data_IF_507617221096
#
_entry.id   IF_507617221096
#
_cell.length_a   1.000
_cell.length_b   1.000
_cell.length_c   1.000
_cell.angle_alpha   90.00
_cell.angle_beta   90.00
_cell.angle_gamma   90.00
#
_symmetry.space_group_name_H-M   'P 1'
#
loop_
_entity.id
_entity.type
_entity.pdbx_description
1 polymer ?
#
# COMPACT_ATOMS: atom_id res chain seq x y z
N UNK A 1 24.16 -16.07 12.86
CA UNK A 1 22.45 -16.13 12.52
C UNK A 1 21.43 -16.75 13.17
N UNK A 2 20.77 -16.73 14.58
CA UNK A 2 20.43 -17.62 15.89
C UNK A 2 19.08 -17.80 14.60
N UNK A 3 18.63 -19.09 15.21
CA UNK A 3 17.14 -19.64 14.29
C UNK A 3 15.79 -18.48 14.35
N UNK A 4 16.17 -18.05 14.79
CA UNK A 4 14.78 -16.93 15.33
C UNK A 4 14.57 -15.62 14.55
N UNK A 5 15.89 -14.91 14.65
CA UNK A 5 16.12 -13.81 13.67
C UNK A 5 15.84 -14.29 11.81
N UNK A 6 16.24 -15.69 11.56
CA UNK A 6 15.89 -15.63 10.39
C UNK A 6 14.53 -16.10 10.07
N UNK A 7 14.11 -16.62 10.97
CA UNK A 7 12.17 -16.76 11.07
C UNK A 7 11.50 -15.30 10.97
N UNK A 8 12.22 -14.28 11.64
CA UNK A 8 11.63 -13.17 11.59
C UNK A 8 11.76 -12.76 10.60
N UNK A 9 12.71 -12.91 9.85
CA UNK A 9 12.90 -11.85 8.62
C UNK A 9 12.35 -12.60 7.58
N UNK A 10 12.17 -14.05 7.32
CA UNK A 10 11.76 -14.80 6.18
C UNK A 10 9.71 -14.44 6.46
N UNK A 11 9.50 -14.59 7.61
CA UNK A 11 7.72 -14.30 7.97
C UNK A 11 7.43 -12.55 7.80
N UNK A 12 8.19 -12.06 8.02
CA UNK A 12 8.15 -10.35 7.87
C UNK A 12 8.59 -9.98 6.01
N UNK A 13 9.27 -10.88 5.68
CA UNK A 13 9.68 -10.14 3.88
C UNK A 13 8.15 -10.42 3.65
N UNK A 14 7.96 -11.84 3.70
CA UNK A 14 6.79 -13.10 2.83
C UNK A 14 5.38 -12.41 3.31
N UNK A 15 5.80 -11.98 4.45
CA UNK A 15 3.89 -10.75 5.25
C UNK A 15 3.44 -9.46 4.10
N UNK A 16 4.97 -8.85 4.22
CA UNK A 16 4.83 -7.88 3.76
C UNK A 16 5.22 -7.71 2.04
N UNK A 17 5.38 -8.97 1.15
CA UNK A 17 4.88 -9.19 -0.14
C UNK A 17 3.65 -9.46 -0.44
N UNK A 18 3.09 -10.15 0.42
CA UNK A 18 1.98 -10.85 0.70
C UNK A 18 1.15 -9.62 0.88
N UNK A 19 1.37 -8.38 1.36
CA UNK A 19 0.33 -7.33 1.92
C UNK A 19 0.64 -6.31 1.04
N UNK A 20 1.46 -6.34 0.42
CA UNK A 20 2.06 -4.92 -0.31
C UNK A 20 1.49 -4.90 -2.10
N UNK A 21 1.29 -6.78 -2.46
CA UNK A 21 1.44 -7.70 -3.86
C UNK A 21 1.55 -6.58 -4.72
N UNK A 22 3.24 -6.84 -4.80
CA UNK A 22 3.46 -5.72 -6.18
C UNK A 22 3.09 -6.55 -7.22
N UNK A 23 2.93 -7.55 -7.63
CA UNK A 23 1.67 -7.85 -8.81
C UNK A 23 0.64 -7.07 -8.69
N UNK A 24 -0.44 -7.28 -7.96
CA UNK A 24 -1.02 -6.87 -8.16
C UNK A 24 -1.67 -5.33 -7.85
N UNK A 25 -0.67 -4.63 -7.49
CA UNK A 25 -0.35 -3.39 -7.55
C UNK A 25 -0.60 -2.83 -8.92
N UNK A 26 0.70 -3.94 -10.06
CA UNK A 26 0.68 -3.00 -11.09
C UNK A 26 -0.49 -2.60 -12.07
N UNK A 27 -1.89 -3.42 -12.25
CA UNK A 27 -2.91 -3.14 -12.86
C UNK A 27 -3.64 -1.61 -12.50
N UNK A 28 -3.63 -1.87 -10.92
CA UNK A 28 -3.67 -0.52 -10.49
C UNK A 28 -3.03 1.38 -10.77
N UNK A 29 -1.35 0.35 -10.71
CA UNK A 29 -0.55 1.70 -10.92
C UNK A 29 -0.84 1.94 -12.76
N UNK A 30 -0.87 0.98 -13.76
CA UNK A 30 -1.43 1.36 -15.27
C UNK A 30 -2.62 2.50 -15.25
N UNK A 31 -3.74 2.02 -14.49
CA UNK A 31 -4.98 2.78 -14.79
C UNK A 31 -4.61 4.12 -13.98
N UNK A 32 -3.97 4.33 -12.89
CA UNK A 32 -3.86 5.75 -12.53
C UNK A 32 -2.39 6.40 -12.83
N UNK A 33 -2.11 5.83 -13.96
CA UNK A 33 -1.40 6.21 -14.85
C UNK A 33 -1.69 6.84 -16.83
N UNK A 34 -2.83 6.44 -16.52
CA UNK A 34 -3.83 6.17 -18.02
C UNK A 34 -2.59 7.00 -19.10
N UNK A 35 -2.69 8.65 -18.36
CA UNK A 35 -2.50 9.64 -18.90
C UNK A 35 -1.56 10.26 -19.00
N UNK A 36 0.00 9.71 -18.44
CA UNK A 36 1.37 9.85 -18.17
C UNK A 36 2.03 9.41 -19.48
N UNK A 37 2.72 9.57 -19.78
CA UNK A 37 3.84 9.51 -20.45
C UNK A 37 4.66 8.88 -20.11
N UNK A 38 5.53 7.40 -20.70
CA UNK A 38 6.56 6.25 -20.61
C UNK A 38 7.37 6.77 -19.86
N UNK A 39 8.18 8.42 -20.40
CA UNK A 39 8.94 8.62 -19.21
C UNK A 39 8.03 9.39 -17.60
N UNK A 40 6.86 9.99 -17.69
CA UNK A 40 6.59 9.80 -16.49
C UNK A 40 6.18 8.86 -16.12
N UNK A 41 5.51 8.04 -16.21
CA UNK A 41 5.46 6.57 -15.46
C UNK A 41 6.45 6.02 -14.74
N UNK A 42 7.59 6.23 -15.35
CA UNK A 42 9.21 5.61 -14.32
C UNK A 42 9.23 6.48 -13.49
N UNK A 43 9.27 8.00 -13.61
CA UNK A 43 9.34 8.33 -12.41
C UNK A 43 8.79 8.61 -11.40
N UNK A 44 7.06 8.43 -12.03
CA UNK A 44 5.77 8.28 -10.57
C UNK A 44 6.60 6.76 -10.35
N UNK A 45 6.40 6.08 -10.37
CA UNK A 45 6.93 4.46 -9.84
C UNK A 45 8.12 4.76 -8.72
N UNK A 46 9.26 5.30 -9.11
CA UNK A 46 10.29 5.41 -8.30
C UNK A 46 9.79 6.32 -7.16
N UNK A 47 8.97 7.74 -7.64
CA UNK A 47 8.78 8.30 -6.47
C UNK A 47 7.88 8.05 -5.43
N UNK A 48 6.40 6.80 -5.84
CA UNK A 48 5.79 6.33 -5.13
C UNK A 48 6.70 5.48 -4.61
N UNK A 49 7.77 4.28 -4.52
CA UNK A 49 8.31 3.27 -3.93
C UNK A 49 9.34 3.85 -3.27
N UNK A 50 9.75 5.58 -3.31
CA UNK A 50 10.94 6.04 -2.15
C UNK A 50 9.82 6.51 -1.24
N UNK A 51 8.34 6.82 -1.52
CA UNK A 51 7.65 7.11 -0.37
C UNK A 51 7.39 6.10 0.53
N UNK A 52 6.78 4.93 -0.30
CA UNK A 52 6.31 3.78 0.27
C UNK A 52 7.96 3.48 1.41
N UNK A 53 9.05 3.76 0.72
CA UNK A 53 10.02 2.96 1.90
C UNK A 53 10.12 3.38 2.91
N UNK A 54 9.62 5.10 2.47
CA UNK A 54 10.14 6.32 3.65
C UNK A 54 9.45 5.82 4.53
N UNK A 55 7.57 5.84 4.53
CA UNK A 55 6.35 5.53 5.16
C UNK A 55 6.77 4.54 6.25
N UNK A 56 6.96 3.35 5.27
CA UNK A 56 7.45 1.89 5.89
C UNK A 56 8.07 2.13 7.09
N UNK A 57 9.40 2.71 6.69
CA UNK A 57 10.70 2.72 7.64
C UNK A 57 10.67 3.37 8.77
N UNK A 58 9.42 4.86 8.55
CA UNK A 58 8.99 5.66 9.89
C UNK A 58 8.09 5.16 10.56
N UNK A 59 6.94 4.05 9.83
CA UNK A 59 6.51 3.32 11.16
C UNK A 59 6.54 2.01 11.44
N UNK A 60 7.63 1.58 11.24
CA UNK A 60 8.95 0.48 11.98
C UNK A 60 9.14 1.56 12.81
N UNK A 61 9.78 2.70 12.63
CA UNK A 61 10.92 3.48 13.77
C UNK A 61 9.65 4.14 14.91
N UNK A 62 9.06 4.72 14.27
CA UNK A 62 8.19 5.48 14.92
C UNK A 62 6.25 5.05 15.10
N UNK A 63 5.61 4.27 14.88
CA UNK A 63 4.69 4.17 14.30
C UNK A 63 3.78 3.66 15.67
N UNK A 64 4.38 2.55 16.23
CA UNK A 64 3.93 2.29 17.87
C UNK A 64 3.63 3.89 18.59
N UNK A 65 4.49 4.40 18.72
CA UNK A 65 4.63 6.00 19.49
C UNK A 65 3.85 6.78 18.85
N UNK A 66 3.63 6.69 17.50
CA UNK A 66 3.15 7.52 17.00
C UNK A 66 1.25 7.50 17.21
N UNK A 67 0.87 5.79 17.38
CA UNK A 67 -0.13 5.20 17.25
C UNK A 67 -0.52 6.00 18.79
N UNK A 68 0.30 5.49 19.94
CA UNK A 68 0.21 5.84 21.40
C UNK A 68 -0.23 7.22 21.23
N UNK A 69 0.57 7.95 21.19
CA UNK A 69 -0.17 9.38 21.27
C UNK A 69 -1.09 9.95 20.65
N UNK A 70 -1.91 9.53 19.45
CA UNK A 70 -3.20 9.54 19.59
C UNK A 70 -4.05 8.36 20.35
N UNK A 71 -3.95 8.01 20.91
CA UNK A 71 -4.72 6.68 21.75
C UNK A 71 -5.14 6.11 20.97
N UNK A 72 -4.98 5.25 19.80
CA UNK A 72 -5.14 4.53 18.64
C UNK A 72 -4.50 3.98 18.87
N UNK A 73 -5.14 2.19 18.87
CA UNK A 73 -4.70 1.13 18.43
C UNK A 73 -4.00 0.36 17.42
N UNK A 74 -3.58 -0.93 17.03
CA UNK A 74 -3.44 -1.09 16.24
C UNK A 74 -4.57 -2.00 15.39
N UNK A 75 -5.51 -1.86 16.45
CA UNK A 75 -6.47 -2.53 15.39
C UNK A 75 -7.67 -1.57 15.29
N UNK A 76 -7.90 -0.32 15.55
CA UNK A 76 -8.14 0.89 14.78
C UNK A 76 -7.97 1.05 13.74
N UNK A 77 -6.46 1.42 13.62
CA UNK A 77 -5.50 1.39 12.42
C UNK A 77 -6.18 0.85 11.44
N UNK A 78 -5.92 -0.84 11.38
CA UNK A 78 -6.90 -1.49 11.09
C UNK A 78 -7.96 -1.51 10.26
N UNK A 79 -9.01 -1.15 10.81
CA UNK A 79 -10.16 -0.77 10.60
C UNK A 79 -10.39 0.55 9.81
N UNK A 80 -9.87 1.92 10.23
CA UNK A 80 -9.76 3.06 9.59
C UNK A 80 -8.60 2.95 8.24
N UNK A 81 -7.85 1.92 8.58
CA UNK A 81 -7.12 1.26 6.89
C UNK A 81 -7.96 0.28 6.00
N UNK A 82 -9.17 -0.12 6.16
CA UNK A 82 -9.68 -1.00 5.42
C UNK A 82 -10.71 -0.35 5.00
N UNK A 83 -11.43 0.79 5.97
CA UNK A 83 -11.93 1.88 5.28
C UNK A 83 -11.86 2.58 4.39
N UNK A 84 -10.28 2.93 4.30
CA UNK A 84 -10.16 3.71 3.35
C UNK A 84 -9.43 2.98 1.64
N UNK A 85 -9.19 1.67 2.37
CA UNK A 85 -8.73 0.74 1.08
C UNK A 85 -10.43 0.27 0.10
N UNK A 86 -11.35 0.21 1.08
CA UNK A 86 -12.91 -0.08 0.63
C UNK A 86 -12.77 1.35 -0.37
N UNK A 87 -12.93 2.41 0.29
CA UNK A 87 -12.94 4.06 -0.94
C UNK A 87 -12.47 3.67 -1.60
N UNK A 88 -11.02 3.20 -2.06
CA UNK A 88 -10.45 3.38 -3.26
C UNK A 88 -10.57 1.31 -4.14
N UNK A 89 -11.38 1.03 -3.72
CA UNK A 89 -12.07 -0.13 -4.39
C UNK A 89 -13.54 0.47 -5.15
N UNK A 90 -14.17 0.97 -4.47
CA UNK A 90 -15.37 1.44 -4.96
C UNK A 90 -15.03 2.70 -5.77
N UNK A 91 -13.95 3.47 -5.71
CA UNK A 91 -13.73 4.43 -6.71
C UNK A 91 -13.02 3.51 -8.08
N UNK A 92 -12.67 2.44 -7.81
CA UNK A 92 -11.52 1.90 -9.25
C UNK A 92 -12.76 0.85 -10.17
N UNK A 93 -14.15 0.37 -8.96
CA UNK A 93 -15.65 -0.22 -9.69
C UNK A 93 -16.21 0.78 -10.16
N UNK A 94 -16.43 2.43 -9.89
CA UNK A 94 -17.28 2.95 -10.84
C UNK A 94 -16.20 4.10 -11.46
N UNK A 95 -16.78 4.61 -12.73
CA UNK A 95 -16.27 5.36 -13.53
C UNK A 95 -16.69 7.14 -13.16
N UNK A 96 -17.88 7.30 -12.54
CA UNK A 96 -17.90 9.13 -12.05
C UNK A 96 -18.38 9.04 -10.84
N UNK A 97 -18.13 8.33 -9.88
CA UNK A 97 -19.19 9.07 -8.48
C UNK A 97 -18.13 9.85 -7.65
N UNK A 98 -17.09 9.21 -7.66
CA UNK A 98 -16.18 9.82 -6.49
C UNK A 98 -14.77 11.11 -6.58
N UNK A 99 -14.82 11.14 -8.20
CA UNK A 99 -13.79 11.97 -8.66
C UNK A 99 -14.08 13.71 -8.28
N UNK A 100 -15.57 13.98 -7.67
CA UNK A 100 -15.46 15.13 -7.43
C UNK A 100 -15.50 15.22 -5.98
N UNK A 101 -15.43 14.34 -4.54
CA UNK A 101 -15.30 14.63 -3.32
C UNK A 101 -13.90 14.53 -2.71
N UNK A 102 -12.63 13.87 -3.63
CA UNK A 102 -11.75 13.78 -2.79
C UNK A 102 -10.85 14.35 -4.06
N UNK A 103 -11.19 14.82 -4.92
CA UNK A 103 -10.29 15.89 -6.00
C UNK A 103 -10.05 16.63 -5.82
N UNK A 104 -11.72 17.21 -5.66
CA UNK A 104 -11.53 19.43 -5.14
C UNK A 104 -11.13 19.39 -3.53
N UNK A 105 -10.21 18.39 -2.91
CA UNK A 105 -9.90 18.90 -1.98
C UNK A 105 -8.34 19.18 -2.31
N UNK A 106 -8.03 19.32 -3.48
CA UNK A 106 -6.23 18.93 -3.91
C UNK A 106 -5.82 19.33 -5.44
N UNK A 107 -6.81 19.63 -6.14
CA UNK A 107 -6.45 20.25 -7.25
C UNK A 107 -6.46 21.95 -7.17
N UNK A 108 -5.09 21.86 -6.77
CA UNK A 108 -4.16 23.64 -6.92
C UNK A 108 -3.67 23.02 -8.36
N UNK A 109 -4.53 23.84 -8.96
CA UNK A 109 -3.65 23.68 -10.74
C UNK A 109 -2.61 24.90 -10.27
N UNK A 110 -1.12 23.63 -10.41
CA UNK A 110 -0.09 24.53 -10.71
C UNK A 110 0.33 23.93 -12.25
N UNK A 111 0.73 24.97 -13.33
CA UNK A 111 1.40 25.14 -14.73
C UNK A 111 2.22 24.32 -14.53
N UNK A 112 2.32 23.23 -15.29
CA UNK A 112 3.56 22.88 -15.43
C UNK A 112 3.87 21.02 -15.06
N UNK A 113 3.20 20.87 -14.55
CA UNK A 113 2.98 19.26 -14.06
C UNK A 113 1.83 18.55 -13.39
N UNK A 114 1.29 18.11 -13.93
CA UNK A 114 -0.19 16.99 -13.21
C UNK A 114 0.58 16.15 -11.95
N UNK A 115 0.71 16.65 -10.46
CA UNK A 115 0.76 15.76 -9.43
C UNK A 115 -0.62 14.47 -9.73
N UNK A 116 0.39 13.85 -10.20
CA UNK A 116 -0.29 12.72 -10.33
C UNK A 116 -0.13 11.82 -8.87
N UNK A 117 -0.35 11.05 -7.76
CA UNK A 117 -0.24 10.39 -6.56
C UNK A 117 -0.47 10.87 -5.33
N UNK A 118 -1.16 11.23 -4.88
CA UNK A 118 -2.08 11.07 -3.19
C UNK A 118 -2.12 9.72 -2.80
N UNK A 119 -2.83 8.94 -4.19
CA UNK A 119 -2.83 7.39 -3.88
C UNK A 119 -2.54 6.47 -3.68
N UNK A 120 -1.46 6.26 -4.66
CA UNK A 120 -0.70 5.26 -4.68
C UNK A 120 0.34 4.92 -3.31
N UNK A 121 0.72 5.61 -2.65
CA UNK A 121 1.20 6.24 -1.72
C UNK A 121 0.11 5.00 -0.77
N UNK A 122 -0.90 5.60 0.00
CA UNK A 122 -1.95 5.12 0.69
C UNK A 122 -2.46 3.26 0.35
N UNK A 123 -1.93 3.12 -1.18
CA UNK A 123 -2.40 1.28 -1.54
C UNK A 123 -1.09 1.04 -1.14
N UNK A 124 -0.12 1.12 -1.56
CA UNK A 124 1.42 -0.23 -1.41
C UNK A 124 1.71 0.28 0.36
N UNK A 125 2.24 1.26 0.71
CA UNK A 125 2.30 1.58 2.54
C UNK A 125 0.74 1.54 3.22
N UNK A 126 -0.19 0.48 2.49
CA UNK A 126 -0.96 0.34 2.97
C UNK A 126 -1.27 -0.20 4.38
N UNK A 127 -2.56 0.48 5.39
CA UNK A 127 -2.37 0.47 6.71
C UNK A 127 -2.49 -1.65 6.92
N UNK A 128 -2.35 -2.28 6.01
CA UNK A 128 -1.83 -3.68 6.04
C UNK A 128 -0.18 -3.35 6.69
N UNK A 129 0.31 -3.39 5.31
CA UNK A 129 2.20 -2.87 5.35
C UNK A 129 2.34 -2.16 6.56
N UNK A 130 1.56 -1.14 6.75
CA UNK A 130 1.74 -0.15 8.03
C UNK A 130 1.78 -0.96 9.61
N UNK A 131 0.78 -1.41 9.51
CA UNK A 131 0.50 -2.16 10.47
C UNK A 131 1.55 -3.27 10.83
N UNK A 132 1.34 -4.11 9.61
CA UNK A 132 2.59 -5.05 10.35
C UNK A 132 3.87 -4.58 10.29
N UNK A 133 4.62 -3.76 9.88
CA UNK A 133 5.62 -3.09 10.27
C UNK A 133 6.01 -2.51 11.46
N UNK A 134 4.28 -2.26 11.87
CA UNK A 134 4.83 -1.86 13.57
C UNK A 134 4.51 -3.33 14.26
N UNK A 135 3.80 -3.75 14.22
CA UNK A 135 4.05 -5.15 14.69
C UNK A 135 5.31 -5.69 15.04
N UNK A 136 5.79 -6.02 13.93
CA UNK A 136 6.82 -6.51 13.98
C UNK A 136 8.64 -5.40 14.59
N UNK A 137 8.49 -4.08 13.93
CA UNK A 137 9.63 -3.65 14.95
C UNK A 137 8.78 -3.47 16.33
N UNK A 138 7.98 -3.49 17.06
CA UNK A 138 7.34 -3.48 18.45
C UNK A 138 8.02 -5.23 18.93
N UNK A 139 7.78 -6.39 18.24
CA UNK A 139 8.74 -7.65 18.92
C UNK A 139 10.36 -7.71 18.75
N UNK A 140 10.41 -6.95 17.86
CA UNK A 140 12.03 -7.16 17.36
C UNK A 140 12.67 -6.32 18.97
N UNK A 141 13.48 -7.44 19.26
CA UNK A 141 13.67 -7.89 20.80
C UNK A 141 15.31 -7.19 20.55
N UNK A 142 16.13 -7.16 19.32
CA UNK A 142 17.19 -6.66 19.40
C UNK A 142 17.84 -5.76 17.88
N UNK A 143 18.59 -4.68 17.79
CA UNK A 143 19.39 -3.68 17.29
C UNK A 143 19.34 -4.91 15.99
N UNK A 144 19.69 -5.63 15.81
CA UNK A 144 19.73 -6.75 14.56
C UNK A 144 18.50 -7.28 13.78
N UNK A 145 18.06 -7.65 14.61
CA UNK A 145 16.00 -8.36 14.32
C UNK A 145 15.66 -7.50 13.62
N UNK A 146 15.57 -6.03 14.60
CA UNK A 146 15.13 -4.60 13.98
C UNK A 146 15.73 -4.43 12.65
N UNK A 147 17.04 -4.14 12.09
CA UNK A 147 17.79 -4.14 11.26
C UNK A 147 17.56 -4.61 9.69
N UNK A 148 17.02 -6.35 10.32
CA UNK A 148 16.74 -7.19 9.47
C UNK A 148 15.39 -6.51 8.93
N UNK A 149 14.21 -6.28 9.36
CA UNK A 149 12.60 -5.36 9.27
C UNK A 149 13.22 -4.49 8.15
N UNK A 150 14.16 -3.40 8.69
CA UNK A 150 14.38 -2.38 7.98
C UNK A 150 14.75 -3.04 6.48
N UNK A 151 15.32 -3.69 6.16
CA UNK A 151 15.84 -4.88 5.29
C UNK A 151 14.80 -5.11 4.39
N UNK A 152 14.07 -5.91 5.08
CA UNK A 152 12.96 -6.70 4.49
C UNK A 152 11.64 -5.61 3.74
N UNK A 153 11.77 -4.37 4.59
CA UNK A 153 11.25 -3.32 3.93
C UNK A 153 11.63 -2.95 2.65
N UNK A 154 12.74 -3.23 2.69
CA UNK A 154 13.30 -2.06 1.50
C UNK A 154 13.46 -3.35 0.46
N UNK A 155 13.59 -4.33 0.83
CA UNK A 155 13.59 -5.30 -0.63
C UNK A 155 12.12 -5.22 -1.09
N UNK A 156 11.04 -5.26 0.33
CA UNK A 156 9.35 -5.82 -0.70
C UNK A 156 9.24 -4.14 -1.42
N UNK A 157 9.97 -2.89 -1.06
CA UNK A 157 9.63 -1.96 -1.92
C UNK A 157 10.24 -1.75 -3.23
N UNK A 158 11.41 -2.02 -3.32
CA UNK A 158 11.84 -2.31 -4.04
C UNK A 158 11.36 -2.91 -5.38
N UNK A 159 10.65 -4.71 -4.90
CA UNK A 159 10.06 -5.53 -5.60
C UNK A 159 8.76 -5.02 -6.43
N UNK A 160 7.93 -3.49 -5.51
CA UNK A 160 7.08 -3.28 -5.82
C UNK A 160 7.27 -2.38 -7.28
N UNK A 161 8.15 -1.16 -6.88
CA UNK A 161 9.28 -0.67 -7.99
C UNK A 161 9.09 -1.61 -8.88
N UNK A 162 10.06 -2.79 -8.82
CA UNK A 162 10.14 -2.91 -9.72
C UNK A 162 8.89 -3.93 -10.93
N UNK A 163 7.83 -4.07 -9.96
CA UNK A 163 7.11 -4.58 -10.97
C UNK A 163 5.76 -3.18 -11.40
N UNK A 164 6.33 -2.06 -10.82
CA UNK A 164 5.51 -0.97 -10.82
C UNK A 164 6.69 0.17 -12.27
N UNK A 165 7.70 -0.80 -12.45
CA UNK A 165 8.35 -0.34 -13.64
C UNK A 165 8.54 -0.86 -15.09
N UNK A 166 7.76 -2.36 -14.45
CA UNK A 166 7.55 -3.05 -15.87
C UNK A 166 6.08 -2.69 -16.33
N UNK A 167 5.29 -2.12 -15.49
CA UNK A 167 3.58 -1.81 -16.05
C UNK A 167 3.54 -1.70 -17.57
N UNK A 168 4.60 -0.79 -17.83
CA UNK A 168 4.20 -0.01 -18.91
C UNK A 168 4.47 -1.29 -20.58
N UNK A 169 5.11 -2.61 -20.03
CA UNK A 169 4.80 -3.79 -21.14
C UNK A 169 3.72 -3.91 -21.15
N UNK A 170 2.99 -4.14 -19.76
CA UNK A 170 1.79 -4.37 -19.39
C UNK A 170 0.78 -3.47 -20.41
N UNK A 171 0.68 -2.44 -20.14
CA UNK A 171 -0.20 -1.33 -20.86
C UNK A 171 0.05 -1.42 -21.91
N UNK A 172 0.82 -1.83 -22.61
CA UNK A 172 0.91 -2.24 -24.37
C UNK A 172 0.15 -3.14 -24.51
N UNK A 173 0.33 -4.56 -23.63
CA UNK A 173 -0.29 -5.28 -24.21
C UNK A 173 -1.83 -5.85 -24.48
N UNK A 174 -2.60 -4.89 -23.06
CA UNK A 174 -3.65 -5.49 -22.83
C UNK A 174 -4.47 -3.76 -23.71
N UNK A 175 -4.21 -2.88 -24.44
CA UNK A 175 -4.82 -1.96 -24.68
C UNK A 175 -6.03 -1.32 -24.03
N UNK A 176 -6.52 -0.28 -24.32
CA UNK A 176 -7.30 0.70 -23.28
C UNK A 176 -8.42 -0.12 -22.78
N UNK A 177 -9.39 -1.03 -23.74
CA UNK A 177 -10.61 -2.08 -23.25
C UNK A 177 -9.53 -2.93 -21.73
N UNK A 178 -8.69 -3.39 -22.02
CA UNK A 178 -8.04 -4.24 -21.55
C UNK A 178 -7.75 -3.75 -20.14
N UNK A 179 -7.00 -2.78 -19.80
CA UNK A 179 -7.14 -1.95 -19.15
C UNK A 179 -8.23 -1.45 -18.01
N UNK A 180 -9.07 -1.38 -18.91
CA UNK A 180 -10.41 -0.73 -17.84
C UNK A 180 -11.36 -2.15 -17.13
N UNK A 181 -10.91 -3.50 -17.83
CA UNK A 181 -11.69 -4.93 -17.36
C UNK A 181 -10.72 -5.03 -15.97
N UNK A 182 -9.03 -5.08 -16.35
CA UNK A 182 -8.63 -5.28 -15.27
C UNK A 182 -8.50 -4.58 -13.75
N UNK A 183 -8.55 -2.91 -14.28
CA UNK A 183 -8.62 -2.31 -12.94
C UNK A 183 -10.32 -2.60 -12.47
N UNK A 184 -11.14 -2.97 -13.19
CA UNK A 184 -12.63 -3.43 -12.16
C UNK A 184 -12.07 -4.91 -11.42
N UNK A 185 -11.03 -6.12 -12.21
CA UNK A 185 -10.69 -6.70 -11.10
C UNK A 185 -10.42 -6.25 -10.23
N UNK A 186 -8.97 -5.73 -10.06
CA UNK A 186 -8.44 -5.32 -9.16
C UNK A 186 -8.71 -4.12 -8.51
N UNK A 187 -9.79 -3.54 -8.62
CA UNK A 187 -10.74 -3.04 -7.76
C UNK A 187 -11.87 -4.41 -6.92
N UNK A 188 -12.30 -5.04 -7.54
CA UNK A 188 -12.95 -6.08 -6.91
C UNK A 188 -11.63 -6.90 -5.79
N UNK A 189 -10.46 -7.09 -6.32
CA UNK A 189 -9.77 -8.07 -5.16
C UNK A 189 -9.27 -6.69 -4.01
N UNK A 190 -9.17 -5.58 -4.17
CA UNK A 190 -8.92 -4.57 -3.36
C UNK A 190 -10.27 -4.78 -2.20
N UNK A 191 -11.13 -4.67 -2.80
CA UNK A 191 -12.45 -4.45 -1.96
C UNK A 191 -12.54 -5.52 -1.53
N UNK A 192 -12.39 -6.97 -1.70
CA UNK A 192 -12.06 -8.08 -0.59
C UNK A 192 -10.54 -8.03 0.35
N UNK A 193 -9.92 -7.46 0.02
CA UNK A 193 -8.77 -7.42 1.11
C UNK A 193 -8.90 -6.06 1.81
N UNK A 194 -9.52 -5.14 1.83
CA UNK A 194 -10.53 -4.13 2.82
C UNK A 194 -11.36 -4.55 3.66
N UNK A 195 -12.05 -5.67 3.27
CA UNK A 195 -13.34 -6.13 3.85
C UNK A 195 -12.07 -6.51 5.09
N UNK A 196 -11.52 -7.87 4.44
CA UNK A 196 -10.52 -8.54 5.34
C UNK A 196 -9.88 -8.05 6.68
N UNK A 197 -9.24 -6.73 6.24
CA UNK A 197 -8.81 -5.45 6.82
C UNK A 197 -9.93 -5.32 8.11
N UNK A 198 -10.87 -4.70 7.63
CA UNK A 198 -11.78 -4.43 8.67
C UNK A 198 -12.60 -5.51 10.18
N UNK A 199 -12.51 -6.96 9.19
CA UNK A 199 -12.77 -7.72 9.44
C UNK A 199 -11.78 -8.21 11.06
N UNK A 200 -10.50 -8.19 10.24
CA UNK A 200 -9.60 -8.18 11.69
C UNK A 200 -9.03 -7.55 12.68
N UNK A 201 -9.39 -5.98 12.55
CA UNK A 201 -9.67 -5.04 13.10
C UNK A 201 -10.40 -5.20 14.16
N UNK A 202 -11.89 -5.71 13.60
CA UNK A 202 -13.10 -5.72 14.99
C UNK A 202 -13.16 -6.78 15.24
N UNK A 203 -12.36 -7.95 15.11
CA UNK A 203 -12.52 -9.28 15.70
C UNK A 203 -11.76 -8.87 17.25
N UNK A 204 -10.60 -7.57 16.63
CA UNK A 204 -9.59 -7.56 17.97
C UNK A 204 -10.70 -6.99 18.75
N UNK A 205 -11.28 -6.02 18.21
CA UNK A 205 -12.24 -4.07 19.19
C UNK A 205 -13.22 -5.21 19.74
N UNK A 206 -13.50 -6.23 19.21
CA UNK A 206 -15.01 -6.89 19.54
C UNK A 206 -14.66 -8.18 20.29
N UNK A 207 -14.26 -8.75 21.11
CA UNK A 207 -13.79 -9.82 21.40
C UNK A 207 -15.11 -11.11 21.52
N UNK A 208 -16.02 -10.52 21.67
CA UNK A 208 -17.59 -11.04 21.77
C UNK A 208 -17.60 -11.75 20.21
N UNK A 209 -17.01 -11.09 19.20
CA UNK A 209 -17.87 -11.91 18.06
C UNK A 209 -16.74 -13.07 17.21
N UNK A 210 -16.11 -13.52 18.62
CA UNK A 210 -15.30 -14.76 17.99
C UNK A 210 -15.64 -16.29 18.30
#
# INVERSE_FOLDING_TARGET
MNSTNIEIFIQTLVTLFVLMDPIGIVPIFVSLTSDQSTVQKKRTAKNISIVVAFVLIISTLFGNDILRYFYIGIAEFRVSGGLLLLLMSIQMLTTDLFSTAVAKGHTSTYNGGRLVTPLGIPLLAGPGAIGTVIIYGQNAHTFFSYGLILIDVLIASFAAYVAMYNAHHISHFFGEIGIEIITKIAGLILGAIAVRFICQGLIRLLPGLS
#
